data_IF_085051766025
#
_entry.id   IF_085051766025
#
_cell.length_a   1.000
_cell.length_b   1.000
_cell.length_c   1.000
_cell.angle_alpha   90.00
_cell.angle_beta   90.00
_cell.angle_gamma   90.00
#
_symmetry.space_group_name_H-M   'P 1'
#
loop_
_entity.id
_entity.type
_entity.pdbx_description
1 polymer ?
#
# COMPACT_ATOMS: atom_id res chain seq x y z
N UNK A 1 10.39 19.21 5.97
CA UNK A 1 9.14 18.17 6.65
C UNK A 1 9.48 17.53 7.51
N UNK A 2 8.81 18.14 8.59
CA UNK A 2 9.06 16.22 10.02
C UNK A 2 8.10 15.51 9.64
N UNK A 3 8.44 14.50 10.13
CA UNK A 3 8.23 13.03 10.19
C UNK A 3 7.95 12.64 11.41
N UNK A 4 6.18 12.09 11.68
CA UNK A 4 5.64 12.06 12.43
C UNK A 4 5.28 10.11 12.31
N UNK A 5 5.15 9.38 13.06
CA UNK A 5 4.58 7.77 13.41
C UNK A 5 3.02 8.39 13.60
N UNK A 6 2.06 7.42 12.67
CA UNK A 6 0.97 7.41 12.65
C UNK A 6 -0.26 7.34 13.89
N UNK A 7 -1.00 7.62 14.71
CA UNK A 7 -1.69 7.66 15.57
C UNK A 7 -3.31 7.48 15.27
N UNK A 8 -3.84 7.15 15.93
CA UNK A 8 -5.38 6.97 16.02
C UNK A 8 -5.94 8.81 15.53
N UNK A 9 -5.49 9.33 15.94
CA UNK A 9 -6.02 10.77 15.40
C UNK A 9 -5.79 11.06 13.83
N UNK A 10 -4.76 10.11 13.08
CA UNK A 10 -4.70 10.72 11.76
C UNK A 10 -5.39 9.32 11.23
N UNK A 11 -6.05 8.49 11.37
CA UNK A 11 -7.23 7.37 10.58
C UNK A 11 -7.77 7.56 10.09
N UNK A 12 -8.82 9.15 10.60
CA UNK A 12 -9.64 9.27 9.92
C UNK A 12 -9.53 10.32 8.30
N UNK A 13 -8.16 10.80 8.37
CA UNK A 13 -7.56 11.20 7.11
C UNK A 13 -7.38 10.55 6.13
N UNK A 14 -6.59 9.31 7.15
CA UNK A 14 -6.00 8.25 5.60
C UNK A 14 -7.70 7.66 5.32
N UNK A 15 -8.36 7.03 6.15
CA UNK A 15 -9.69 6.18 5.35
C UNK A 15 -10.39 7.20 4.46
N UNK A 16 -10.52 8.41 4.80
CA UNK A 16 -11.45 9.26 4.02
C UNK A 16 -10.20 9.35 2.65
N UNK A 17 -9.00 9.67 2.57
CA UNK A 17 -8.08 9.43 1.46
C UNK A 17 -8.34 8.03 0.50
N UNK A 18 -8.56 6.90 0.90
CA UNK A 18 -8.47 5.34 0.75
C UNK A 18 -9.72 5.39 0.15
N UNK A 19 -11.01 6.04 1.17
CA UNK A 19 -12.59 5.81 0.52
C UNK A 19 -13.06 6.39 -0.42
N UNK A 20 -12.21 7.62 -1.39
CA UNK A 20 -11.99 8.27 -2.22
C UNK A 20 -11.46 7.89 -3.69
N UNK A 21 -10.48 6.84 -3.84
CA UNK A 21 -10.24 6.51 -4.52
C UNK A 21 -10.74 4.96 -4.96
N UNK A 22 -11.00 4.31 -3.45
CA UNK A 22 -11.08 2.93 -3.62
C UNK A 22 -12.30 2.67 -2.64
N UNK A 23 -13.35 2.72 -3.34
CA UNK A 23 -14.85 2.73 -2.68
C UNK A 23 -15.80 1.36 -2.25
N UNK A 24 -14.82 0.28 -1.87
CA UNK A 24 -15.01 -0.87 -1.61
C UNK A 24 -16.21 -0.99 -0.66
N UNK A 25 -16.70 -2.63 -0.72
CA UNK A 25 -17.57 -2.91 0.39
C UNK A 25 -17.08 -3.29 1.80
N UNK A 26 -15.74 -3.64 1.65
CA UNK A 26 -15.31 -4.50 2.83
C UNK A 26 -14.13 -3.41 3.04
N UNK A 27 -13.92 -2.01 3.73
CA UNK A 27 -13.13 -1.07 3.65
C UNK A 27 -12.40 -1.72 4.70
N UNK A 28 -10.91 -1.02 5.00
CA UNK A 28 -10.55 -1.14 6.02
C UNK A 28 -10.65 0.04 6.91
N UNK A 29 -10.62 -0.83 8.52
CA UNK A 29 -11.63 0.01 9.83
C UNK A 29 -10.38 0.66 10.06
N UNK A 30 -10.57 1.55 11.32
CA UNK A 30 -9.77 2.12 12.54
C UNK A 30 -9.33 0.79 12.67
N UNK A 31 -10.18 -0.05 13.57
CA UNK A 31 -9.54 -1.27 14.36
C UNK A 31 -8.34 -2.19 13.91
N UNK A 32 -8.41 -2.41 12.28
CA UNK A 32 -7.33 -2.85 11.40
C UNK A 32 -6.40 -2.35 11.38
N UNK A 33 -6.43 -0.71 11.21
CA UNK A 33 -5.43 0.26 11.24
C UNK A 33 -4.45 -0.20 13.11
N UNK A 34 -5.02 -0.40 13.44
CA UNK A 34 -4.78 -0.60 15.56
C UNK A 34 -4.00 -1.97 15.17
N UNK A 35 -4.17 -2.85 14.22
CA UNK A 35 -3.54 -3.89 14.14
C UNK A 35 -2.07 -4.37 13.84
N UNK A 36 -2.37 -3.04 12.05
CA UNK A 36 -1.14 -3.01 11.86
C UNK A 36 0.26 -2.10 11.73
N UNK A 37 -0.87 -1.18 13.24
CA UNK A 37 0.51 -0.48 13.99
C UNK A 37 1.09 -0.50 15.42
N UNK A 38 0.66 -2.07 15.88
CA UNK A 38 0.58 -2.48 17.29
C UNK A 38 2.52 -2.43 17.63
N UNK A 39 2.86 -3.23 16.69
CA UNK A 39 4.19 -3.71 16.64
C UNK A 39 5.00 -2.41 16.46
N UNK A 40 4.80 -2.29 14.97
CA UNK A 40 5.85 -1.05 14.18
C UNK A 40 5.20 0.11 13.76
N UNK A 41 4.61 0.98 14.25
CA UNK A 41 3.79 1.90 14.78
C UNK A 41 4.90 2.99 13.09
N UNK A 42 5.99 2.67 13.51
CA UNK A 42 6.74 4.18 12.29
C UNK A 42 6.41 3.30 10.79
N UNK A 43 6.16 2.63 10.34
CA UNK A 43 5.73 1.85 9.17
C UNK A 43 4.31 3.02 8.55
N UNK A 44 3.48 3.37 9.69
CA UNK A 44 2.57 4.37 9.03
C UNK A 44 3.18 5.96 9.25
N UNK A 45 4.06 6.64 8.40
CA UNK A 45 4.46 8.30 8.53
C UNK A 45 3.69 9.23 7.78
N UNK A 46 3.47 10.47 8.62
CA UNK A 46 3.29 11.57 8.60
C UNK A 46 3.95 12.34 8.23
N UNK A 47 3.59 13.10 7.27
CA UNK A 47 4.51 14.41 7.04
C UNK A 47 4.22 15.57 6.83
N UNK A 48 4.24 16.50 8.36
CA UNK A 48 4.62 17.59 8.47
C UNK A 48 5.29 19.13 8.16
N UNK A 49 4.53 19.67 8.17
CA UNK A 49 5.16 21.21 7.96
C UNK A 49 4.27 22.51 8.25
N UNK A 50 4.42 23.37 9.11
CA UNK A 50 4.22 24.41 9.94
C UNK A 50 2.61 23.95 10.84
N UNK A 51 2.60 22.30 11.31
CA UNK A 51 1.70 21.86 11.70
C UNK A 51 0.39 20.97 11.12
N UNK A 52 0.70 21.49 9.87
CA UNK A 52 -0.15 21.23 8.80
C UNK A 52 0.45 19.28 8.35
N UNK A 53 -0.55 18.42 8.12
CA UNK A 53 -0.19 17.42 7.11
C UNK A 53 0.15 17.98 5.68
N UNK A 54 1.20 17.27 5.16
CA UNK A 54 1.29 17.92 4.29
C UNK A 54 1.79 16.17 2.93
N UNK A 55 2.02 14.90 3.99
CA UNK A 55 1.77 14.05 3.18
C UNK A 55 1.59 12.48 4.25
N UNK A 56 1.34 11.93 3.10
CA UNK A 56 1.19 10.32 3.76
C UNK A 56 1.86 9.41 3.44
N UNK A 57 2.97 8.74 4.07
CA UNK A 57 3.60 7.28 3.72
C UNK A 57 3.36 5.82 4.63
N UNK A 58 2.23 5.25 4.19
CA UNK A 58 1.85 4.18 5.12
C UNK A 58 2.07 2.91 4.06
N UNK A 59 2.75 1.92 5.06
CA UNK A 59 3.44 0.74 4.64
C UNK A 59 2.66 0.21 5.60
N UNK A 60 2.80 -1.67 5.32
CA UNK A 60 2.10 -2.41 6.06
C UNK A 60 3.45 -3.45 6.27
N UNK A 61 3.65 -3.60 7.38
CA UNK A 61 4.92 -4.70 7.66
C UNK A 61 4.15 -5.80 7.78
N UNK A 62 4.53 -7.28 6.65
CA UNK A 62 4.23 -8.67 6.87
C UNK A 62 5.00 -9.45 7.16
N UNK A 63 4.68 -10.98 7.97
CA UNK A 63 5.45 -11.43 8.50
C UNK A 63 5.31 -11.98 6.63
N UNK A 64 6.11 -13.22 6.14
CA UNK A 64 6.36 -13.91 5.11
C UNK A 64 5.20 -14.71 4.43
N UNK A 65 4.44 -15.53 5.71
CA UNK A 65 3.17 -16.04 5.32
C UNK A 65 2.23 -15.23 4.68
N UNK A 66 1.96 -14.44 5.55
CA UNK A 66 0.74 -13.12 5.48
C UNK A 66 0.91 -12.35 3.81
N UNK A 67 2.36 -11.75 3.91
CA UNK A 67 2.86 -11.07 2.46
C UNK A 67 2.35 -11.86 0.91
N UNK A 68 3.16 -13.12 1.25
CA UNK A 68 2.86 -14.22 0.08
C UNK A 68 1.81 -14.21 -0.19
N UNK A 69 0.34 -14.47 1.01
CA UNK A 69 -1.02 -14.59 0.83
C UNK A 69 -1.73 -13.29 -0.01
N UNK A 70 -1.48 -12.13 0.04
CA UNK A 70 -1.54 -11.29 0.15
C UNK A 70 -1.59 -10.39 -1.70
N UNK A 71 -0.29 -10.94 -1.97
CA UNK A 71 0.42 -10.55 -3.23
C UNK A 71 -0.01 -11.52 -4.51
N UNK A 72 -0.73 -12.83 -3.89
CA UNK A 72 -1.40 -13.80 -4.50
C UNK A 72 -3.05 -13.93 -4.13
N UNK A 73 -3.68 -12.41 -4.28
CA UNK A 73 -5.31 -12.57 -3.56
C UNK A 73 -5.84 -13.30 -2.51
N UNK A 74 -5.09 -13.83 -1.90
CA UNK A 74 -5.83 -14.75 -0.70
C UNK A 74 -5.56 -14.54 0.20
N UNK A 75 -5.29 -12.97 1.00
CA UNK A 75 -5.18 -12.20 2.08
C UNK A 75 -6.36 -10.74 1.13
N UNK A 76 -7.22 -10.47 1.94
CA UNK A 76 -6.96 -9.15 1.65
C UNK A 76 -7.08 -7.63 3.12
N UNK A 77 -6.20 -6.64 2.77
CA UNK A 77 -6.47 -5.82 3.24
C UNK A 77 -7.18 -5.66 4.46
N UNK A 78 -8.19 -5.58 4.62
CA UNK A 78 -8.74 -5.48 5.77
C UNK A 78 -9.50 -6.78 6.39
N UNK A 79 -8.56 -8.01 6.03
CA UNK A 79 -8.39 -9.04 7.19
C UNK A 79 -7.46 -9.62 7.65
N UNK A 80 -6.46 -8.30 7.78
CA UNK A 80 -4.82 -8.28 8.12
C UNK A 80 -5.36 -8.16 9.79
N UNK A 81 -4.70 -8.34 10.59
CA UNK A 81 -4.31 -8.71 12.13
C UNK A 81 -3.31 -9.23 12.67
N UNK A 82 -3.02 -8.61 14.15
CA UNK A 82 -1.64 -8.80 14.90
C UNK A 82 -1.24 -10.34 14.20
N UNK A 83 -1.88 -11.26 14.03
CA UNK A 83 -0.48 -12.61 13.86
C UNK A 83 -0.11 -12.10 12.27
N UNK A 84 -0.84 -11.51 11.36
CA UNK A 84 -0.08 -11.56 10.20
C UNK A 84 0.61 -10.02 9.71
N UNK A 85 0.72 -9.47 10.78
CA UNK A 85 1.78 -8.29 10.72
C UNK A 85 3.18 -8.52 11.56
N UNK A 86 3.88 -8.14 11.43
CA UNK A 86 5.29 -8.59 10.57
C UNK A 86 5.60 -8.27 12.69
N UNK A 87 6.44 -9.14 13.26
CA UNK A 87 7.19 -9.15 14.39
C UNK A 87 8.60 -9.62 14.61
N UNK A 88 9.35 -8.13 14.25
CA UNK A 88 10.82 -8.07 14.56
C UNK A 88 11.37 -8.92 15.88
N UNK A 89 10.51 -9.44 16.57
CA UNK A 89 11.10 -10.01 18.15
C UNK A 89 11.15 -11.70 17.35
N UNK A 90 10.54 -11.91 16.28
CA UNK A 90 10.51 -13.24 16.12
C UNK A 90 10.66 -13.62 14.44
N UNK A 91 9.91 -13.02 13.65
CA UNK A 91 10.27 -12.90 12.37
C UNK A 91 11.80 -12.81 12.09
N UNK A 92 12.41 -13.56 10.89
CA UNK A 92 13.38 -12.41 10.19
C UNK A 92 13.09 -12.67 9.00
N UNK A 93 11.86 -12.77 8.43
CA UNK A 93 11.45 -11.76 6.60
C UNK A 93 10.09 -11.07 7.32
N UNK A 94 10.51 -10.09 6.62
CA UNK A 94 9.21 -8.66 6.51
C UNK A 94 9.12 -8.97 5.17
N UNK A 95 8.01 -8.91 4.62
CA UNK A 95 7.08 -8.28 3.28
C UNK A 95 6.34 -6.88 3.20
N UNK A 96 7.13 -5.95 2.44
CA UNK A 96 6.44 -4.84 2.28
C UNK A 96 5.30 -4.27 1.16
N UNK A 97 4.06 -3.77 2.12
CA UNK A 97 3.17 -4.14 1.50
C UNK A 97 2.65 -1.89 1.39
N UNK A 98 2.24 -1.41 0.70
CA UNK A 98 2.26 0.12 0.37
C UNK A 98 0.79 0.14 -0.11
N UNK A 99 -0.03 0.49 1.55
CA UNK A 99 -1.22 1.02 1.53
C UNK A 99 -1.27 2.47 0.72
N UNK A 100 -0.51 3.46 1.28
CA UNK A 100 -0.73 4.52 0.49
C UNK A 100 0.60 5.36 0.52
N UNK A 101 0.91 6.59 -0.65
CA UNK A 101 1.74 7.37 -0.99
C UNK A 101 1.33 8.37 -1.29
N UNK A 102 0.86 9.34 -0.55
CA UNK A 102 0.04 10.13 -0.67
C UNK A 102 0.67 11.84 -0.34
N UNK A 103 0.72 12.85 -1.37
CA UNK A 103 1.28 14.06 -1.04
C UNK A 103 0.14 15.43 -1.27
N UNK A 104 -0.39 15.47 -0.13
CA UNK A 104 -1.83 16.42 0.11
C UNK A 104 -0.84 18.17 -0.19
N UNK A 105 0.31 18.39 -0.03
CA UNK A 105 0.59 19.61 -0.80
C UNK A 105 1.42 19.21 -2.03
N UNK A 106 1.02 19.80 -3.16
CA UNK A 106 1.02 19.17 -4.32
C UNK A 106 2.54 20.34 -5.02
N UNK A 107 3.06 20.91 -4.32
CA UNK A 107 4.14 21.76 -4.24
C UNK A 107 5.62 20.67 -4.13
N UNK A 108 5.20 19.51 -3.31
CA UNK A 108 6.42 18.48 -3.15
C UNK A 108 6.44 17.83 -4.33
N UNK A 109 7.52 17.76 -4.61
CA UNK A 109 8.02 17.11 -5.77
C UNK A 109 9.20 15.89 -5.52
N UNK A 110 8.90 14.38 -5.73
CA UNK A 110 9.57 13.35 -5.74
C UNK A 110 9.24 12.91 -4.44
N UNK A 111 8.12 13.01 -3.94
CA UNK A 111 7.42 12.52 -2.34
C UNK A 111 7.81 11.32 -2.38
N UNK A 112 7.88 10.01 -3.36
CA UNK A 112 7.94 8.79 -3.21
C UNK A 112 9.76 8.37 -2.38
N UNK A 113 10.38 9.63 -3.12
CA UNK A 113 11.83 8.79 -2.67
C UNK A 113 12.43 9.51 -0.91
N UNK A 114 11.26 10.12 -0.66
CA UNK A 114 11.55 10.83 0.65
C UNK A 114 10.37 9.30 1.57
N UNK A 115 9.84 9.10 1.13
CA UNK A 115 9.20 7.85 1.81
C UNK A 115 10.18 6.98 1.78
N UNK A 116 10.55 6.50 0.77
CA UNK A 116 11.76 5.15 0.79
C UNK A 116 13.12 5.60 1.35
N UNK A 117 13.36 6.53 2.08
CA UNK A 117 14.69 7.08 2.40
C UNK A 117 14.23 6.69 4.18
N UNK A 118 12.95 6.84 4.09
CA UNK A 118 12.54 7.21 5.32
C UNK A 118 12.18 5.53 6.05
N UNK A 119 11.33 4.94 5.08
CA UNK A 119 11.38 3.21 5.33
C UNK A 119 12.87 2.86 5.68
N UNK A 120 13.74 3.06 4.58
CA UNK A 120 15.34 2.42 4.93
C UNK A 120 16.18 2.81 6.25
N UNK A 121 15.49 3.91 6.69
CA UNK A 121 16.18 4.12 8.23
C UNK A 121 15.08 3.28 9.10
N UNK A 122 14.05 2.96 9.05
CA UNK A 122 13.23 2.04 9.68
C UNK A 122 13.52 0.85 9.69
N UNK A 123 13.70 0.38 8.69
CA UNK A 123 14.02 -1.16 8.26
C UNK A 123 15.81 -1.33 8.92
N UNK A 124 16.44 -0.29 8.88
CA UNK A 124 17.94 -0.16 9.35
C UNK A 124 17.95 -0.14 11.21
N UNK A 125 16.90 0.34 11.38
CA UNK A 125 16.97 0.29 13.12
C UNK A 125 15.90 -0.91 13.38
N UNK A 126 15.35 -1.97 12.63
CA UNK A 126 14.52 -3.19 12.90
C UNK A 126 15.90 -4.35 13.15
N UNK A 127 16.75 -4.06 11.31
CA UNK A 127 18.21 -4.52 11.54
C UNK A 127 19.16 -4.86 12.76
N UNK A 128 19.33 -3.59 13.38
CA UNK A 128 20.24 -3.45 14.58
C UNK A 128 19.76 -4.33 15.84
N UNK A 129 18.23 -4.63 15.79
CA UNK A 129 17.95 -5.62 16.72
C UNK A 129 17.35 -7.13 16.64
N UNK A 130 17.77 -7.19 14.84
CA UNK A 130 17.50 -8.25 14.36
C UNK A 130 18.74 -8.44 13.08
N UNK A 131 19.97 -8.46 13.32
CA UNK A 131 21.00 -8.29 12.31
C UNK A 131 20.45 -9.45 11.32
N UNK A 132 19.74 -10.62 11.22
CA UNK A 132 19.56 -11.87 9.92
C UNK A 132 18.18 -11.57 9.36
N UNK A 133 17.55 -9.87 9.67
CA UNK A 133 16.14 -9.49 8.86
C UNK A 133 16.83 -9.61 7.63
N UNK A 134 15.76 -9.63 6.81
CA UNK A 134 15.38 -10.34 5.10
C UNK A 134 13.91 -9.40 4.66
N UNK A 135 14.15 -8.96 3.76
CA UNK A 135 13.20 -8.12 2.87
C UNK A 135 12.57 -9.04 2.06
N UNK A 136 11.29 -9.72 2.27
CA UNK A 136 11.38 -10.39 0.66
C UNK A 136 10.70 -9.88 -0.45
N UNK A 137 10.45 -9.42 0.00
CA UNK A 137 9.69 -8.26 -1.42
C UNK A 137 9.00 -6.64 -0.89
N UNK A 138 8.44 -5.87 -2.39
CA UNK A 138 7.54 -4.90 -1.91
C UNK A 138 6.49 -5.24 -3.14
N UNK A 139 5.39 -4.36 -2.18
CA UNK A 139 4.50 -4.34 -2.92
C UNK A 139 3.32 -3.22 -2.61
N UNK A 140 2.17 -3.22 -3.57
CA UNK A 140 1.30 -2.55 -3.35
C UNK A 140 0.05 -2.76 -4.30
N UNK A 141 -1.22 -2.61 -3.86
CA UNK A 141 -2.73 -2.67 -4.34
C UNK A 141 -2.89 -1.37 -5.13
N UNK A 142 -2.25 -1.17 -6.20
CA UNK A 142 -2.81 0.30 -6.83
C UNK A 142 -4.23 0.19 -7.80
N UNK A 143 -4.65 1.10 -6.62
CA UNK A 143 -6.32 1.28 -7.35
C UNK A 143 -6.26 2.84 -8.20
N UNK A 144 -5.36 3.57 -8.41
CA UNK A 144 -5.59 5.10 -9.34
C UNK A 144 -4.18 4.61 -10.28
N UNK A 145 -4.56 5.61 -11.39
CA UNK A 145 -3.31 5.72 -12.96
C UNK A 145 -2.09 5.60 -12.06
N UNK A 146 -1.88 6.93 -11.05
CA UNK A 146 -1.42 7.83 -10.28
C UNK A 146 0.03 6.46 -9.39
N UNK A 147 -0.92 5.86 -9.02
CA UNK A 147 -0.43 5.10 -7.90
C UNK A 147 0.15 3.55 -8.44
N UNK A 148 -0.57 3.15 -9.93
CA UNK A 148 -0.31 2.15 -11.21
C UNK A 148 1.03 2.77 -11.91
N UNK A 149 1.12 4.05 -12.00
CA UNK A 149 2.44 4.58 -12.73
C UNK A 149 3.36 4.95 -11.52
N UNK A 150 3.03 5.28 -10.82
CA UNK A 150 4.63 5.81 -9.51
C UNK A 150 5.07 4.13 -9.37
N UNK A 151 4.03 3.04 -8.80
CA UNK A 151 4.81 1.44 -8.60
C UNK A 151 5.25 1.05 -10.23
N UNK A 152 4.47 0.84 -11.20
CA UNK A 152 5.29 0.09 -11.96
C UNK A 152 6.47 1.30 -13.07
N UNK A 153 6.13 2.05 -13.16
CA UNK A 153 7.05 3.04 -13.92
C UNK A 153 8.04 3.86 -13.15
N UNK A 154 8.49 4.53 -11.86
CA UNK A 154 8.99 4.90 -11.42
C UNK A 154 9.70 3.85 -10.17
N UNK A 155 9.12 2.76 -9.23
CA UNK A 155 9.82 1.88 -8.60
C UNK A 155 10.07 0.45 -9.46
N UNK A 156 9.91 0.26 -10.43
CA UNK A 156 9.94 -1.02 -11.55
C UNK A 156 9.16 -2.07 -11.16
N UNK A 157 8.18 -1.93 -10.39
CA UNK A 157 7.53 -2.86 -9.93
C UNK A 157 6.86 -3.40 -10.96
N UNK A 158 6.32 -4.93 -11.08
CA UNK A 158 5.22 -5.40 -11.77
C UNK A 158 4.38 -6.82 -11.33
N UNK A 159 3.73 -6.51 -12.03
CA UNK A 159 2.32 -7.28 -11.88
C UNK A 159 2.90 -8.99 -11.70
N UNK A 160 2.85 -9.52 -11.26
CA UNK A 160 3.05 -11.32 -11.42
C UNK A 160 1.79 -11.92 -11.61
N UNK A 161 1.75 -13.20 -11.19
CA UNK A 161 0.80 -14.47 -11.56
C UNK A 161 -0.69 -13.91 -11.61
N UNK A 162 -0.61 -13.65 -10.12
CA UNK A 162 -1.94 -12.90 -9.71
C UNK A 162 -2.43 -11.84 -10.17
N UNK A 163 -3.56 -12.10 -11.08
CA UNK A 163 -4.04 -10.57 -11.53
C UNK A 163 -5.36 -10.16 -10.82
N UNK A 164 -5.30 -9.31 -10.34
CA UNK A 164 -6.60 -8.25 -9.54
C UNK A 164 -7.65 -8.46 -10.64
N UNK A 165 -8.82 -9.30 -10.33
CA UNK A 165 -9.96 -9.04 -10.92
C UNK A 165 -10.82 -7.80 -10.42
N UNK A 166 -10.37 -6.76 -10.28
CA UNK A 166 -11.16 -5.61 -9.53
C UNK A 166 -11.36 -4.78 -10.51
N UNK A 167 -11.97 -3.66 -10.79
CA UNK A 167 -11.99 -2.52 -11.38
C UNK A 167 -12.94 -1.06 -10.89
N UNK A 168 -12.34 -0.40 -11.12
CA UNK A 168 -13.09 0.64 -10.88
C UNK A 168 -13.68 1.40 -11.70
N UNK A 169 -15.17 1.38 -11.41
CA UNK A 169 -16.14 1.90 -12.47
C UNK A 169 -16.40 3.46 -11.81
N UNK A 170 -17.06 4.18 -12.77
CA UNK A 170 -17.90 5.40 -12.61
C UNK A 170 -19.36 5.44 -13.32
N UNK A 171 -19.87 6.06 -12.56
CA UNK A 171 -21.64 6.70 -13.11
C UNK A 171 -22.07 7.34 -12.49
N UNK A 172 -22.86 8.39 -13.15
CA UNK A 172 -23.61 9.75 -12.49
C UNK A 172 -22.29 10.63 -11.69
N UNK A 173 -20.94 10.40 -11.71
CA UNK A 173 -20.21 10.94 -10.92
C UNK A 173 -19.98 10.61 -9.33
N UNK A 174 -19.95 8.92 -9.61
CA UNK A 174 -19.81 8.16 -8.24
C UNK A 174 -19.18 7.08 -8.70
N UNK A 175 -18.05 6.65 -8.29
CA UNK A 175 -17.20 5.49 -8.27
C UNK A 175 -17.73 4.22 -7.58
N UNK A 176 -17.43 2.97 -7.98
CA UNK A 176 -17.34 2.09 -7.43
C UNK A 176 -16.28 0.82 -7.52
N UNK A 177 -16.18 0.33 -6.72
CA UNK A 177 -15.44 -1.22 -6.82
C UNK A 177 -15.99 -2.45 -7.35
N UNK A 178 -15.44 -2.38 -8.74
CA UNK A 178 -16.54 -4.07 -9.18
C UNK A 178 -15.74 -5.01 -9.73
N UNK A 179 -15.58 -6.20 -8.76
CA UNK A 179 -15.38 -7.49 -9.29
C UNK A 179 -15.64 -8.28 -10.68
N UNK A 180 -14.93 -8.39 -11.38
CA UNK A 180 -15.47 -9.34 -12.89
C UNK A 180 -14.49 -10.61 -12.58
N UNK A 181 -15.09 -11.91 -12.45
CA UNK A 181 -14.78 -13.31 -12.64
C UNK A 181 -14.53 -13.37 -14.51
N UNK A 182 -14.77 -12.46 -15.18
CA UNK A 182 -14.96 -12.99 -16.66
C UNK A 182 -14.94 -11.21 -17.26
N UNK A 183 -14.75 -11.18 -18.74
CA UNK A 183 -14.30 -9.86 -19.49
C UNK A 183 -15.99 -10.07 -20.02
N UNK A 184 -16.89 -10.62 -19.87
CA UNK A 184 -18.62 -10.27 -20.29
C UNK A 184 -18.80 -9.74 -19.05
N UNK A 185 -18.51 -9.88 -18.13
CA UNK A 185 -19.26 -9.24 -16.76
C UNK A 185 -18.46 -7.93 -16.65
N UNK A 186 -17.81 -7.41 -17.11
CA UNK A 186 -17.06 -6.36 -17.17
C UNK A 186 -18.05 -5.85 -18.48
N UNK A 187 -18.08 -6.21 -19.40
CA UNK A 187 -18.72 -5.84 -20.93
C UNK A 187 -20.22 -5.19 -20.29
N UNK A 188 -20.70 -6.02 -19.55
CA UNK A 188 -22.05 -5.96 -19.73
C UNK A 188 -22.24 -4.74 -18.42
N UNK A 189 -20.96 -3.99 -17.56
CA UNK A 189 -21.44 -2.85 -16.71
C UNK A 189 -21.43 -1.75 -17.61
N UNK A 190 -20.06 -1.81 -18.72
CA UNK A 190 -20.15 -0.90 -19.37
C UNK A 190 -21.40 -0.41 -20.25
N UNK A 191 -21.29 -1.77 -21.26
CA UNK A 191 -23.39 -1.48 -21.23
C UNK A 191 -24.19 -0.68 -20.98
N UNK A 192 -24.34 -1.29 -19.32
CA UNK A 192 -25.39 -0.41 -18.34
C UNK A 192 -24.54 1.28 -18.24
N UNK A 193 -24.14 1.69 -18.89
CA UNK A 193 -23.35 2.96 -19.13
C UNK A 193 -22.39 2.98 -17.70
N UNK A 194 -21.88 2.20 -17.28
CA UNK A 194 -20.41 2.37 -16.50
C UNK A 194 -19.44 3.19 -17.36
N UNK A 195 -18.44 3.63 -17.10
CA UNK A 195 -17.32 3.88 -17.70
C UNK A 195 -16.30 3.02 -16.90
N UNK A 196 -15.49 2.75 -17.28
CA UNK A 196 -13.89 1.96 -17.34
C UNK A 196 -12.82 2.73 -16.67
N UNK A 197 -12.90 3.32 -15.33
CA UNK A 197 -11.43 3.91 -15.34
C UNK A 197 -10.24 3.73 -15.13
N UNK A 198 -10.17 2.39 -14.52
CA UNK A 198 -8.76 1.34 -14.48
C UNK A 198 -9.28 0.28 -13.77
N UNK A 199 -8.57 -0.84 -14.18
CA UNK A 199 -8.02 -1.83 -13.00
C UNK A 199 -6.92 -1.77 -11.96
N UNK A 200 -7.46 -2.27 -11.08
CA UNK A 200 -6.57 -2.28 -9.77
C UNK A 200 -5.57 -3.43 -10.12
N UNK A 201 -4.43 -3.00 -9.43
CA UNK A 201 -2.92 -3.72 -9.95
C UNK A 201 -2.51 -4.21 -9.12
N UNK A 202 -1.37 -5.26 -8.16
CA UNK A 202 -1.12 -6.06 -7.43
C UNK A 202 0.84 -6.07 -7.74
N UNK A 203 1.49 -4.64 -7.54
CA UNK A 203 2.38 -4.71 -8.39
C UNK A 203 3.41 -5.18 -7.22
N UNK A 204 4.39 -5.70 -7.51
CA UNK A 204 5.22 -6.72 -6.76
C UNK A 204 6.91 -6.60 -7.36
N UNK A 205 7.59 -6.52 -6.40
CA UNK A 205 8.96 -6.52 -6.77
C UNK A 205 10.16 -7.47 -5.74
N UNK A 206 10.71 -8.00 -5.98
CA UNK A 206 11.20 -9.23 -5.64
C UNK A 206 13.16 -8.38 -5.09
N UNK A 207 13.60 -8.78 -4.00
CA UNK A 207 15.40 -8.78 -4.42
C UNK A 207 15.97 -9.33 -4.88
N UNK A 208 17.17 -8.36 -5.61
CA UNK A 208 17.55 -8.97 -6.57
C UNK A 208 17.54 -8.95 -7.79
N UNK A 209 15.80 -8.18 -8.22
CA UNK A 209 15.60 -7.70 -9.34
C UNK A 209 15.66 -6.09 -9.59
N UNK A 210 15.76 -5.74 -10.27
CA UNK A 210 16.36 -4.74 -11.22
C UNK A 210 14.55 -3.35 -10.60
N UNK A 211 14.90 -2.56 -9.81
CA UNK A 211 13.70 -2.26 -9.31
C UNK A 211 14.70 -0.98 -8.23
N UNK A 212 14.22 0.34 -8.44
CA UNK A 212 14.48 1.37 -7.62
C UNK A 212 14.61 1.31 -6.16
N UNK A 213 13.28 0.24 -5.99
CA UNK A 213 13.47 -0.01 -4.33
C UNK A 213 14.29 -0.17 -3.73
N UNK A 214 15.16 -1.13 -4.10
CA UNK A 214 16.10 -2.42 -4.07
C UNK A 214 17.76 -1.28 -3.12
N UNK A 215 17.46 -0.03 -3.96
CA UNK A 215 18.46 1.21 -3.82
C UNK A 215 18.70 1.47 -2.34
N UNK A 216 17.55 1.54 -2.08
CA UNK A 216 17.06 2.35 -0.62
C UNK A 216 17.31 1.18 0.49
N UNK A 217 17.15 -0.10 0.35
CA UNK A 217 17.20 -0.97 1.12
C UNK A 217 18.46 -2.32 1.32
N UNK A 218 19.43 -1.35 0.83
CA UNK A 218 21.07 -1.90 1.31
C UNK A 218 20.90 -2.29 2.77
#
# INVERSE_FOLDING_TARGET
>A
MELKTIRKENYRVLLELDKKVYPTDSPVTPRVLDQWYQRNPEFGMVYREKGKIVGLGIAIPLNAKAWKRLINGELAESDLNSETIFDNSKDKEIGIHVYHIEKLDKSIKEFHKTFLIDLSKIIGKLRIKNPNLEIIGFSGLCVTNEGIGLLSRKLTCKEREYKCNEYILEKDNKKIVFKADSKKELDSKIADGYKLINRCQMLVTYPGEKSIVWEFFK
#
